data_IF_728729623715
#
_entry.id   IF_728729623715
#
_cell.length_a   1.000
_cell.length_b   1.000
_cell.length_c   1.000
_cell.angle_alpha   90.00
_cell.angle_beta   90.00
_cell.angle_gamma   90.00
#
_symmetry.space_group_name_H-M   'P 1'
#
loop_
_entity.id
_entity.type
_entity.pdbx_description
1 polymer ?
#
# COMPACT_ATOMS: atom_id res chain seq x y z
N UNK A 1 -6.93 -5.01 15.19
CA UNK A 1 -7.85 -5.46 14.17
C UNK A 1 -8.21 -6.72 14.06
N UNK A 2 -9.24 -7.22 14.59
CA UNK A 2 -9.90 -8.65 14.87
C UNK A 2 -9.86 -9.05 13.33
N UNK A 3 -9.95 -10.25 12.57
CA UNK A 3 -9.88 -10.59 11.03
C UNK A 3 -10.55 -11.98 11.40
N UNK A 4 -11.59 -12.21 10.96
CA UNK A 4 -12.44 -13.32 10.43
C UNK A 4 -12.06 -13.81 9.08
N UNK A 5 -12.42 -15.55 9.24
CA UNK A 5 -12.29 -15.85 8.10
C UNK A 5 -13.78 -16.45 7.51
N UNK A 6 -13.78 -16.44 6.18
CA UNK A 6 -15.09 -16.66 5.82
C UNK A 6 -15.00 -17.42 4.35
N UNK A 7 -15.21 -18.43 3.94
CA UNK A 7 -15.23 -18.95 2.60
C UNK A 7 -15.93 -18.56 1.61
N UNK A 8 -15.65 -18.48 0.59
CA UNK A 8 -16.39 -17.52 -0.48
C UNK A 8 -17.90 -18.43 -0.55
N UNK A 9 -18.04 -19.30 -0.80
CA UNK A 9 -19.76 -19.49 -1.29
C UNK A 9 -20.12 -19.12 0.17
N UNK A 10 -19.93 -19.73 1.74
CA UNK A 10 -20.63 -19.02 2.57
C UNK A 10 -20.47 -17.27 2.68
N UNK A 11 -19.68 -16.47 2.06
CA UNK A 11 -20.56 -15.38 1.98
C UNK A 11 -20.67 -14.88 0.92
N UNK A 12 -21.32 -15.48 0.00
CA UNK A 12 -21.79 -15.43 -1.41
C UNK A 12 -23.55 -15.06 -0.71
N UNK A 13 -24.07 -15.71 0.55
CA UNK A 13 -25.23 -15.65 0.58
C UNK A 13 -25.53 -14.88 1.69
N UNK A 14 -24.36 -14.25 2.33
CA UNK A 14 -24.53 -13.04 3.47
C UNK A 14 -23.81 -11.74 3.21
N UNK A 15 -23.61 -11.37 2.04
CA UNK A 15 -22.61 -10.21 1.29
C UNK A 15 -23.32 -9.02 2.30
N UNK A 16 -24.71 -8.54 2.12
CA UNK A 16 -24.71 -7.66 2.85
C UNK A 16 -24.71 -7.26 4.18
N UNK A 17 -24.86 -8.34 5.10
CA UNK A 17 -24.26 -8.57 6.48
C UNK A 17 -23.05 -7.96 6.38
N UNK A 18 -22.21 -8.70 6.28
CA UNK A 18 -20.60 -9.18 6.18
C UNK A 18 -19.90 -7.83 5.66
N UNK A 19 -20.37 -6.68 4.14
CA UNK A 19 -20.44 -5.11 4.06
C UNK A 19 -20.88 -4.00 5.17
N UNK A 20 -21.97 -4.29 5.88
CA UNK A 20 -22.41 -3.84 6.90
C UNK A 20 -21.09 -4.26 8.09
N UNK A 21 -21.15 -5.31 8.49
CA UNK A 21 -19.89 -5.40 9.88
C UNK A 21 -18.87 -4.73 9.12
N UNK A 22 -18.12 -5.22 8.03
CA UNK A 22 -16.99 -4.06 8.10
C UNK A 22 -16.55 -2.82 7.77
N UNK A 23 -18.42 -2.44 7.16
CA UNK A 23 -18.42 -0.32 7.25
C UNK A 23 -18.58 -0.06 8.39
N UNK A 24 -18.77 -0.97 9.44
CA UNK A 24 -18.95 -0.67 11.05
C UNK A 24 -17.29 -0.17 11.53
N UNK A 25 -16.62 -0.38 10.73
CA UNK A 25 -15.12 -0.12 11.29
C UNK A 25 -14.21 -0.92 12.16
N UNK A 26 -14.98 -1.78 12.72
CA UNK A 26 -13.85 -2.51 13.83
C UNK A 26 -13.37 -4.18 12.96
N UNK A 27 -13.55 -4.58 12.09
CA UNK A 27 -13.70 -6.10 11.45
C UNK A 27 -12.90 -6.28 10.29
N UNK A 28 -11.91 -6.70 9.56
CA UNK A 28 -11.81 -7.13 8.73
C UNK A 28 -11.81 -8.67 8.43
N UNK A 29 -12.27 -9.15 6.57
CA UNK A 29 -12.82 -10.10 6.90
C UNK A 29 -12.09 -10.99 5.41
N UNK A 30 -11.28 -12.03 5.61
CA UNK A 30 -10.51 -12.71 5.09
C UNK A 30 -11.54 -13.87 4.08
N UNK A 31 -11.53 -13.60 2.67
CA UNK A 31 -12.18 -14.63 1.69
C UNK A 31 -11.36 -15.57 1.73
N UNK A 32 -12.11 -16.74 1.75
CA UNK A 32 -10.73 -18.05 1.76
C UNK A 32 -11.69 -18.97 0.53
N UNK A 33 -11.26 -19.14 -0.58
CA UNK A 33 -11.78 -20.40 -1.00
C UNK A 33 -10.50 -21.42 -1.37
N UNK A 34 -11.23 -23.12 -1.11
CA UNK A 34 -10.40 -23.86 -1.09
C UNK A 34 -9.44 -23.95 0.50
N UNK A 35 -9.67 -23.50 1.39
CA UNK A 35 -9.06 -23.35 2.78
C UNK A 35 -7.76 -22.00 2.75
N UNK A 36 -7.77 -21.35 1.66
CA UNK A 36 -6.45 -20.19 1.20
C UNK A 36 -7.23 -18.97 1.18
N UNK A 37 -6.32 -18.15 2.13
CA UNK A 37 -7.20 -16.48 1.94
C UNK A 37 -6.69 -15.97 0.21
N UNK A 38 -7.91 -15.96 -0.61
CA UNK A 38 -7.75 -15.21 -1.72
C UNK A 38 -8.02 -13.80 -1.79
N UNK A 39 -8.48 -13.13 -1.00
CA UNK A 39 -8.84 -11.64 -0.91
C UNK A 39 -9.63 -11.50 0.87
N UNK A 40 -9.40 -10.01 0.71
CA UNK A 40 -9.98 -9.21 1.95
C UNK A 40 -10.90 -8.53 1.77
N UNK A 41 -12.23 -8.42 2.65
CA UNK A 41 -13.41 -7.61 2.66
C UNK A 41 -12.71 -6.60 4.06
N UNK A 42 -12.80 -5.10 3.47
CA UNK A 42 -12.26 -4.05 4.30
C UNK A 42 -13.39 -2.69 3.70
N UNK A 43 -13.14 -1.99 5.16
CA UNK A 43 -13.66 -0.95 4.93
C UNK A 43 -13.75 0.35 4.12
N UNK A 44 -14.25 1.15 3.57
CA UNK A 44 -13.48 2.12 2.36
C UNK A 44 -12.69 3.27 3.13
N UNK A 45 -12.71 3.42 4.25
CA UNK A 45 -11.97 4.38 4.86
C UNK A 45 -10.40 3.75 5.82
N UNK A 46 -10.52 2.46 5.52
CA UNK A 46 -9.38 1.47 6.28
C UNK A 46 -8.74 1.51 5.21
N UNK A 47 -9.53 1.27 4.07
CA UNK A 47 -8.44 0.64 2.74
C UNK A 47 -8.06 2.10 2.08
N UNK A 48 -8.36 3.71 2.72
CA UNK A 48 -7.90 4.60 2.21
C UNK A 48 -6.89 5.01 2.89
N UNK A 49 -7.07 4.90 4.75
CA UNK A 49 -5.65 4.69 5.36
C UNK A 49 -4.50 3.86 5.00
N UNK A 50 -4.19 2.84 4.71
CA UNK A 50 -3.68 1.64 4.22
C UNK A 50 -2.67 2.46 3.25
N UNK A 51 -3.81 2.89 2.01
CA UNK A 51 -2.95 3.69 0.86
C UNK A 51 -1.95 5.07 1.34
N UNK A 52 -2.87 5.49 2.08
CA UNK A 52 -2.13 6.95 2.98
C UNK A 52 -1.23 6.28 3.21
N UNK A 53 -0.58 5.01 4.21
CA UNK A 53 0.36 4.76 4.55
C UNK A 53 1.24 4.22 3.73
N UNK A 54 0.92 3.75 2.51
CA UNK A 54 1.88 2.88 0.91
C UNK A 54 2.73 4.37 0.45
N UNK A 55 1.88 5.17 0.39
CA UNK A 55 2.27 6.77 -0.01
C UNK A 55 3.54 6.92 1.00
N UNK A 56 3.29 7.26 1.84
CA UNK A 56 4.20 7.87 2.97
C UNK A 56 5.18 7.33 2.99
N UNK A 57 5.04 5.57 2.97
CA UNK A 57 6.25 4.76 2.88
C UNK A 57 7.11 5.38 1.51
N UNK A 58 6.48 5.35 0.65
CA UNK A 58 7.01 5.63 -0.74
C UNK A 58 8.01 6.54 -1.09
N UNK A 59 7.34 7.98 -0.28
CA UNK A 59 7.75 9.14 -0.08
C UNK A 59 9.22 9.03 0.59
N UNK A 60 9.33 8.48 1.55
CA UNK A 60 10.41 8.23 2.14
C UNK A 60 11.32 7.57 2.03
N UNK A 61 11.05 6.23 1.42
CA UNK A 61 11.62 5.20 0.72
C UNK A 61 12.96 6.72 -0.69
N UNK A 62 12.30 7.39 -1.21
CA UNK A 62 12.16 8.33 -2.66
C UNK A 62 13.14 9.35 -1.76
N UNK A 63 13.14 9.70 -0.57
CA UNK A 63 13.78 11.12 0.37
C UNK A 63 15.16 10.69 0.12
N UNK A 64 15.08 9.15 0.94
CA UNK A 64 16.02 8.02 1.41
C UNK A 64 17.59 8.23 0.23
N UNK A 65 16.73 7.62 -1.29
CA UNK A 65 17.22 7.38 -2.00
C UNK A 65 17.83 8.48 -2.94
N UNK A 66 17.05 9.80 -3.13
CA UNK A 66 17.46 10.90 -3.89
C UNK A 66 18.54 11.53 -2.33
N UNK A 67 18.62 11.32 -1.03
CA UNK A 67 19.82 12.23 0.06
C UNK A 67 20.91 11.14 -0.53
N UNK A 68 20.67 9.80 -0.73
CA UNK A 68 22.00 9.09 -1.03
C UNK A 68 23.09 9.78 -2.60
N UNK A 69 22.37 10.00 -3.41
CA UNK A 69 22.51 10.34 -5.10
C UNK A 69 22.82 11.77 -4.69
N UNK A 70 22.64 12.58 -4.01
CA UNK A 70 23.59 13.77 -3.82
C UNK A 70 24.51 13.81 -3.14
N UNK A 71 24.59 12.86 -1.96
CA UNK A 71 26.10 12.41 -1.20
C UNK A 71 26.77 11.65 -2.37
N UNK A 72 26.76 11.23 -3.03
CA UNK A 72 27.84 10.72 -4.23
C UNK A 72 27.88 11.64 -4.95
N UNK A 73 27.11 12.73 -5.78
CA UNK A 73 27.55 13.64 -6.36
C UNK A 73 28.45 14.54 -5.41
N UNK A 74 28.47 15.06 -4.46
CA UNK A 74 28.87 15.91 -3.35
C UNK A 74 30.62 15.58 -3.54
N UNK A 75 30.63 14.02 -3.54
CA UNK A 75 31.71 13.32 -3.22
C UNK A 75 32.46 13.29 -4.52
N UNK A 76 31.96 13.08 -5.37
CA UNK A 76 32.35 12.57 -6.68
C UNK A 76 32.67 13.62 -7.49
N UNK A 77 31.90 15.02 -7.34
CA UNK A 77 32.13 16.19 -8.21
C UNK A 77 31.55 16.37 -9.61
N UNK A 78 30.37 15.44 -9.38
CA UNK A 78 29.58 15.08 -10.71
C UNK A 78 28.96 16.56 -11.02
N UNK A 79 28.26 16.60 -12.66
CA UNK A 79 27.72 17.52 -13.20
C UNK A 79 26.15 17.46 -12.71
N UNK A 80 25.62 19.00 -12.43
CA UNK A 80 24.23 18.82 -12.15
C UNK A 80 23.38 18.15 -13.21
N UNK A 81 23.53 18.42 -14.32
CA UNK A 81 22.60 17.43 -15.12
C UNK A 81 22.70 16.31 -14.99
N UNK A 82 23.44 15.18 -14.43
CA UNK A 82 23.81 14.01 -14.01
C UNK A 82 22.59 13.83 -12.66
N UNK A 83 22.14 14.74 -11.96
CA UNK A 83 21.14 14.93 -10.85
C UNK A 83 19.80 15.22 -11.23
N UNK A 84 19.89 16.02 -12.62
CA UNK A 84 18.79 16.43 -12.86
C UNK A 84 17.92 14.98 -13.78
N UNK A 85 18.71 14.04 -14.33
CA UNK A 85 18.31 12.83 -14.73
C UNK A 85 17.96 12.06 -13.70
N UNK A 86 19.00 12.27 -12.89
CA UNK A 86 18.19 10.85 -11.67
C UNK A 86 16.83 11.11 -10.91
N UNK A 87 16.38 12.54 -10.68
CA UNK A 87 15.73 12.85 -10.22
C UNK A 87 14.17 12.96 -10.89
N UNK A 88 14.55 12.79 -12.61
CA UNK A 88 13.78 12.84 -13.92
C UNK A 88 13.30 11.31 -13.65
N UNK A 89 14.36 10.45 -13.37
CA UNK A 89 14.39 8.90 -13.62
C UNK A 89 13.36 8.55 -12.49
N UNK A 90 13.67 8.64 -11.38
CA UNK A 90 13.05 8.41 -9.84
C UNK A 90 11.49 9.04 -9.96
N UNK A 91 11.09 9.65 -10.91
CA UNK A 91 9.78 10.62 -11.16
C UNK A 91 8.98 9.60 -11.59
N UNK A 92 9.80 8.95 -12.96
CA UNK A 92 9.14 8.53 -13.61
C UNK A 92 8.36 6.59 -13.06
N UNK A 93 9.19 6.10 -12.06
CA UNK A 93 9.14 5.35 -11.49
C UNK A 93 7.55 5.33 -10.52
N UNK A 94 7.20 6.47 -10.32
CA UNK A 94 6.06 6.27 -9.43
C UNK A 94 4.73 6.29 -9.93
#
# INVERSE_FOLDING_TARGET
MAKRFIGVEAARGQLGRLVDDVAGGSEAISLTKRGRPIAMLVSREEWEALQGMVRAEAREELRRRLAEVRQRVSDADLDPTTVDEAIEAARKVS
#
